data_IF_220628668229
#
_entry.id   IF_220628668229
#
_cell.length_a   1.000
_cell.length_b   1.000
_cell.length_c   1.000
_cell.angle_alpha   90.00
_cell.angle_beta   90.00
_cell.angle_gamma   90.00
#
_symmetry.space_group_name_H-M   'P 1'
#
loop_
_entity.id
_entity.type
_entity.pdbx_description
1 polymer ?
#
# COMPACT_ATOMS: atom_id res chain seq x y z
N UNK A 1 -36.31 -44.47 12.46
CA UNK A 1 -34.16 -44.37 13.05
C UNK A 1 -33.88 -43.25 12.35
N UNK A 2 -34.10 -41.64 12.72
CA UNK A 2 -33.43 -40.89 12.04
C UNK A 2 -32.41 -40.35 12.57
N UNK A 3 -31.00 -40.62 12.15
CA UNK A 3 -29.53 -40.32 12.21
C UNK A 3 -29.34 -39.12 11.87
N UNK A 4 -30.06 -37.37 12.35
CA UNK A 4 -29.49 -35.85 12.30
C UNK A 4 -28.05 -36.08 12.56
N UNK A 5 -26.95 -35.68 11.95
CA UNK A 5 -25.78 -35.11 11.91
C UNK A 5 -25.37 -34.11 11.07
N UNK A 6 -26.10 -32.80 11.71
CA UNK A 6 -25.30 -31.57 11.63
C UNK A 6 -23.99 -31.31 10.71
N UNK A 7 -24.46 -30.16 9.85
CA UNK A 7 -23.61 -29.61 8.85
C UNK A 7 -22.55 -29.02 9.35
N UNK A 8 -21.14 -29.58 9.34
CA UNK A 8 -20.13 -28.76 9.70
C UNK A 8 -20.34 -27.09 9.19
N UNK A 9 -20.73 -26.54 9.91
CA UNK A 9 -20.15 -24.69 9.41
C UNK A 9 -18.92 -24.36 9.50
N UNK A 10 -18.23 -24.26 8.74
CA UNK A 10 -16.77 -23.64 8.45
C UNK A 10 -16.70 -22.60 9.06
N UNK A 11 -15.90 -22.68 10.45
CA UNK A 11 -15.45 -21.53 10.25
C UNK A 11 -14.81 -20.34 9.94
N UNK A 12 -15.83 -19.50 10.14
CA UNK A 12 -15.19 -18.22 9.07
C UNK A 12 -14.19 -17.51 10.34
N UNK A 13 -12.76 -17.60 9.45
CA UNK A 13 -11.63 -17.74 10.38
C UNK A 13 -11.80 -16.05 10.56
N UNK A 14 -12.53 -15.54 12.02
CA UNK A 14 -12.17 -13.69 12.11
C UNK A 14 -10.73 -14.08 12.32
N UNK A 15 -10.05 -13.17 11.24
CA UNK A 15 -8.78 -12.55 11.48
C UNK A 15 -8.66 -11.46 12.84
N UNK A 16 -8.29 -11.87 14.03
CA UNK A 16 -8.17 -10.53 15.10
C UNK A 16 -7.70 -9.36 14.43
N UNK A 17 -8.39 -7.94 14.36
CA UNK A 17 -7.37 -6.92 14.42
C UNK A 17 -6.13 -6.62 14.89
N UNK A 18 -5.32 -7.59 14.91
CA UNK A 18 -3.74 -7.30 14.85
C UNK A 18 -2.75 -7.84 13.45
N UNK A 19 -1.44 -7.20 13.70
CA UNK A 19 -0.54 -7.01 12.57
C UNK A 19 -0.36 -8.75 12.57
N UNK A 20 -0.60 -9.50 11.17
CA UNK A 20 0.31 -10.76 11.10
C UNK A 20 1.26 -10.72 10.41
N UNK A 21 2.58 -10.83 10.61
CA UNK A 21 4.04 -10.77 10.15
C UNK A 21 3.40 -12.02 8.83
N UNK A 22 2.98 -12.95 9.10
CA UNK A 22 3.15 -14.16 7.97
C UNK A 22 2.01 -14.24 6.95
N UNK A 23 1.06 -13.09 7.05
CA UNK A 23 0.41 -12.27 5.55
C UNK A 23 0.67 -12.74 4.41
N UNK A 24 1.90 -12.81 3.87
CA UNK A 24 2.23 -13.34 2.49
C UNK A 24 1.89 -14.93 1.97
N UNK A 25 2.38 -15.71 3.01
CA UNK A 25 2.34 -17.16 3.44
C UNK A 25 0.80 -17.67 3.11
N UNK A 26 -0.41 -16.44 3.98
CA UNK A 26 -1.57 -17.18 3.68
C UNK A 26 -2.00 -16.62 1.89
N UNK A 27 -1.60 -15.36 1.63
CA UNK A 27 -1.80 -14.88 0.15
C UNK A 27 -1.38 -16.00 -0.72
N UNK A 28 0.18 -16.51 -0.74
CA UNK A 28 0.54 -17.55 -2.01
C UNK A 28 -0.47 -18.78 -1.65
N UNK A 29 -0.69 -19.29 -0.35
CA UNK A 29 -1.69 -20.52 -0.25
C UNK A 29 -3.06 -20.29 -0.57
N UNK A 30 -3.46 -19.40 -1.16
CA UNK A 30 -4.52 -18.70 -1.11
C UNK A 30 -4.59 -18.70 -2.54
N UNK A 31 -3.73 -18.33 -3.23
CA UNK A 31 -3.65 -17.74 -4.47
C UNK A 31 -3.19 -18.46 -5.66
N UNK A 32 -2.59 -19.67 -4.69
CA UNK A 32 -2.42 -21.35 -5.73
C UNK A 32 -3.18 -22.11 -5.46
N UNK A 33 -4.42 -22.21 -4.81
CA UNK A 33 -5.41 -23.06 -4.71
C UNK A 33 -5.98 -23.19 -6.01
N UNK A 34 -6.05 -24.33 -6.83
CA UNK A 34 -6.96 -24.81 -8.15
C UNK A 34 -8.56 -24.20 -8.27
N UNK A 35 -8.94 -24.25 -7.44
CA UNK A 35 -10.37 -23.26 -7.43
C UNK A 35 -10.39 -21.35 -7.77
N UNK A 36 -9.38 -21.39 -6.77
CA UNK A 36 -9.00 -19.64 -6.72
C UNK A 36 -8.53 -19.48 -8.29
N UNK A 37 -7.40 -19.83 -8.48
CA UNK A 37 -6.89 -20.12 -10.23
C UNK A 37 -7.92 -20.24 -11.14
N UNK A 38 -8.72 -20.78 -11.25
CA UNK A 38 -9.74 -20.86 -12.02
C UNK A 38 -11.08 -19.85 -12.13
N UNK A 39 -10.88 -19.90 -10.79
CA UNK A 39 -12.25 -18.30 -10.63
C UNK A 39 -11.33 -17.39 -10.95
N UNK A 40 -10.15 -16.87 -10.83
CA UNK A 40 -9.46 -15.62 -11.41
C UNK A 40 -9.41 -15.83 -13.49
N UNK A 41 -9.53 -17.02 -13.28
CA UNK A 41 -9.30 -17.22 -14.86
C UNK A 41 -7.41 -17.32 -15.07
N UNK A 42 -6.52 -17.47 -13.90
CA UNK A 42 -5.44 -17.62 -13.97
C UNK A 42 -4.52 -18.90 -14.95
N UNK A 43 -5.37 -19.81 -15.00
CA UNK A 43 -4.99 -21.39 -15.62
C UNK A 43 -5.19 -21.21 -17.33
N UNK A 44 -5.93 -20.14 -18.00
CA UNK A 44 -5.78 -19.90 -19.16
C UNK A 44 -4.96 -20.06 -20.36
N UNK A 45 -3.71 -20.00 -19.85
CA UNK A 45 -2.86 -19.08 -20.33
C UNK A 45 -2.06 -19.64 -20.05
N UNK A 46 -1.75 -20.92 -20.08
CA UNK A 46 -0.59 -22.24 -20.15
C UNK A 46 0.38 -22.26 -19.01
N UNK A 47 -0.50 -21.21 -18.06
CA UNK A 47 0.55 -20.88 -16.44
C UNK A 47 0.18 -21.85 -15.71
N UNK A 48 -0.46 -22.88 -15.68
CA UNK A 48 -1.27 -23.95 -14.88
C UNK A 48 -0.09 -24.56 -14.23
N UNK A 49 1.49 -24.40 -14.72
CA UNK A 49 2.41 -25.15 -14.34
C UNK A 49 3.15 -24.24 -12.83
N UNK A 50 3.10 -23.02 -13.14
CA UNK A 50 3.89 -21.62 -12.17
C UNK A 50 2.75 -21.68 -10.52
N UNK A 51 3.71 -21.90 -9.96
CA UNK A 51 3.04 -21.27 -8.59
C UNK A 51 3.41 -19.65 -8.53
N UNK A 52 2.32 -18.78 -8.29
CA UNK A 52 2.12 -17.73 -7.66
C UNK A 52 2.64 -17.52 -6.31
N UNK A 53 3.54 -16.44 -6.52
CA UNK A 53 4.17 -15.93 -5.40
C UNK A 53 4.24 -14.14 -5.15
N UNK A 54 4.91 -13.82 -4.26
CA UNK A 54 4.30 -12.55 -3.50
C UNK A 54 5.05 -11.45 -4.80
N UNK A 55 6.61 -12.16 -4.24
CA UNK A 55 7.81 -11.54 -5.05
C UNK A 55 8.31 -12.19 -6.51
N UNK A 56 9.48 -12.32 -7.16
CA UNK A 56 10.04 -12.54 -7.82
C UNK A 56 11.38 -12.48 -7.53
N UNK A 57 12.15 -12.91 -6.99
CA UNK A 57 13.29 -12.88 -6.67
C UNK A 57 14.73 -12.84 -7.46
N UNK A 58 13.93 -13.45 -8.79
CA UNK A 58 14.90 -13.57 -9.91
C UNK A 58 14.92 -12.82 -11.13
N UNK A 59 13.94 -12.00 -10.97
CA UNK A 59 13.42 -10.97 -11.61
C UNK A 59 14.35 -9.56 -11.25
N UNK A 60 14.32 -9.90 -9.48
CA UNK A 60 14.47 -8.43 -8.60
C UNK A 60 16.38 -8.71 -9.11
N UNK A 61 16.41 -9.47 -9.12
CA UNK A 61 18.37 -9.55 -9.00
C UNK A 61 19.15 -9.42 -10.88
N UNK A 62 18.04 -9.36 -11.42
CA UNK A 62 18.20 -8.94 -13.39
C UNK A 62 17.53 -8.09 -13.50
N UNK A 63 17.19 -7.18 -12.49
CA UNK A 63 16.68 -5.66 -12.75
C UNK A 63 18.28 -4.40 -13.02
N UNK A 64 17.78 -3.98 -14.04
CA UNK A 64 18.96 -2.83 -14.26
C UNK A 64 18.43 -1.89 -14.02
N UNK A 65 19.03 -1.11 -13.10
CA UNK A 65 18.38 0.46 -12.42
C UNK A 65 18.98 1.57 -13.00
N UNK A 66 18.40 1.71 -14.13
CA UNK A 66 19.13 3.03 -15.24
C UNK A 66 18.62 4.72 -14.95
N UNK A 67 17.47 4.87 -13.64
CA UNK A 67 17.25 5.87 -13.52
C UNK A 67 17.70 6.21 -11.69
N UNK A 68 18.39 7.16 -11.86
CA UNK A 68 18.32 7.67 -10.20
C UNK A 68 17.79 8.32 -9.24
N UNK A 69 16.82 8.84 -10.16
CA UNK A 69 15.67 9.90 -9.44
C UNK A 69 14.32 10.09 -10.73
N UNK A 70 13.66 9.91 -9.59
CA UNK A 70 11.78 10.24 -10.34
C UNK A 70 11.64 11.84 -10.55
N UNK A 71 12.54 13.05 -9.97
CA UNK A 71 12.31 14.31 -9.59
C UNK A 71 11.83 14.96 -11.03
N UNK A 72 12.65 14.62 -11.76
CA UNK A 72 12.23 15.65 -13.37
C UNK A 72 10.75 15.11 -14.16
N UNK A 73 10.23 13.90 -13.26
CA UNK A 73 8.99 13.52 -14.14
C UNK A 73 7.97 14.12 -12.92
N UNK A 74 8.43 14.60 -11.59
CA UNK A 74 7.42 14.89 -10.90
C UNK A 74 7.36 16.38 -11.56
N UNK A 75 8.61 17.52 -11.52
CA UNK A 75 8.45 18.36 -11.87
C UNK A 75 7.42 19.02 -13.56
N UNK A 76 7.68 17.96 -14.30
CA UNK A 76 7.05 17.86 -15.63
C UNK A 76 5.39 17.93 -15.26
N UNK A 77 4.82 16.94 -14.32
CA UNK A 77 3.80 16.77 -13.93
C UNK A 77 3.03 17.46 -13.34
N UNK A 78 3.63 18.35 -12.24
CA UNK A 78 3.46 19.47 -11.65
C UNK A 78 3.20 20.96 -12.64
N UNK A 79 3.93 20.55 -13.45
CA UNK A 79 4.09 21.78 -14.44
C UNK A 79 2.88 21.53 -14.94
N UNK A 80 2.28 20.27 -15.54
CA UNK A 80 1.16 20.30 -16.24
C UNK A 80 -0.23 20.26 -15.32
N UNK A 81 -0.38 20.80 -14.13
CA UNK A 81 -1.51 20.70 -13.48
C UNK A 81 -1.97 19.44 -12.63
N UNK A 82 -1.37 18.79 -12.80
CA UNK A 82 -2.05 17.85 -12.06
C UNK A 82 -1.48 17.20 -10.69
N UNK A 83 -3.09 17.04 -10.08
CA UNK A 83 -3.13 16.81 -8.61
C UNK A 83 -2.20 15.90 -8.03
N UNK A 84 -1.45 15.84 -6.91
CA UNK A 84 -0.14 14.50 -6.92
C UNK A 84 -0.43 14.23 -5.40
N UNK A 85 -0.50 13.21 -4.87
CA UNK A 85 -0.61 12.95 -3.29
C UNK A 85 0.51 12.10 -3.05
N UNK A 86 1.34 12.43 -2.07
CA UNK A 86 3.21 11.30 -1.53
C UNK A 86 2.05 11.19 0.13
N UNK A 87 2.55 9.85 0.23
CA UNK A 87 2.27 9.17 1.34
C UNK A 87 3.60 8.56 2.11
N UNK A 88 3.54 8.65 3.43
CA UNK A 88 5.06 7.83 4.17
C UNK A 88 4.11 7.39 5.21
N UNK A 89 4.70 6.07 5.56
CA UNK A 89 4.42 5.43 6.76
C UNK A 89 5.43 6.08 8.02
N UNK A 90 4.98 6.44 9.30
CA UNK A 90 6.28 6.91 9.72
C UNK A 90 7.16 5.68 10.85
N UNK A 91 6.93 4.59 10.74
CA UNK A 91 7.18 3.05 11.19
C UNK A 91 8.10 2.57 10.13
N UNK A 92 8.10 3.03 9.04
CA UNK A 92 9.29 2.30 8.03
C UNK A 92 10.67 2.26 7.97
N UNK A 93 11.00 1.61 8.04
CA UNK A 93 12.71 1.52 8.23
C UNK A 93 13.39 1.53 6.82
N UNK A 94 12.61 0.75 5.57
CA UNK A 94 13.10 0.85 4.24
C UNK A 94 13.31 2.28 3.42
N UNK A 95 12.46 2.18 3.78
CA UNK A 95 11.61 4.18 3.14
C UNK A 95 11.42 5.12 4.23
N UNK A 96 12.34 5.64 4.98
CA UNK A 96 11.62 6.77 6.19
C UNK A 96 11.18 7.53 5.74
N UNK A 97 10.24 7.97 6.29
CA UNK A 97 9.48 9.50 5.71
C UNK A 97 10.57 10.59 6.02
N UNK A 98 11.60 10.57 6.52
CA UNK A 98 12.77 11.75 6.35
C UNK A 98 13.28 11.71 5.01
N UNK A 99 13.20 10.70 4.04
CA UNK A 99 13.92 10.46 2.70
C UNK A 99 12.57 11.22 1.61
N UNK A 100 11.51 10.86 1.76
CA UNK A 100 10.13 11.46 1.34
C UNK A 100 10.00 12.79 1.37
N UNK A 101 10.45 13.31 2.64
CA UNK A 101 10.59 14.76 3.31
C UNK A 101 11.47 15.07 2.65
N UNK A 102 13.09 14.83 2.53
CA UNK A 102 14.04 15.71 1.36
C UNK A 102 13.08 15.68 0.37
N UNK A 103 13.05 14.59 -0.62
CA UNK A 103 12.37 14.50 -1.74
C UNK A 103 11.49 15.33 -2.02
N UNK A 104 10.44 15.89 -1.44
CA UNK A 104 9.58 16.85 -1.20
C UNK A 104 10.14 18.20 -1.36
N UNK A 105 11.02 18.38 -0.27
CA UNK A 105 11.82 19.69 -0.08
C UNK A 105 12.87 20.20 -1.48
N UNK A 106 13.65 18.91 -2.28
CA UNK A 106 14.22 19.56 -3.47
C UNK A 106 13.24 20.24 -4.93
N UNK A 107 11.80 19.74 -4.57
CA UNK A 107 11.03 20.10 -6.02
C UNK A 107 10.43 21.82 -5.51
N UNK A 108 11.65 22.68 -4.16
CA UNK A 108 10.97 24.30 -4.25
C UNK A 108 9.55 24.32 -4.33
N UNK A 109 8.24 23.80 -3.88
CA UNK A 109 7.21 24.66 -4.27
C UNK A 109 6.63 24.71 -3.21
N UNK A 110 5.77 26.73 -3.65
CA UNK A 110 5.50 27.07 -2.19
C UNK A 110 4.63 26.32 -0.88
N UNK A 111 4.83 26.69 -0.22
CA UNK A 111 4.04 26.28 1.15
C UNK A 111 2.31 26.94 0.94
N UNK A 112 1.45 25.73 1.03
CA UNK A 112 0.03 26.59 0.65
C UNK A 112 -0.58 26.63 2.56
N UNK A 113 -0.09 25.32 3.41
CA UNK A 113 -0.62 25.08 4.17
C UNK A 113 0.41 24.21 5.35
N UNK A 114 0.51 24.80 6.04
CA UNK A 114 1.96 24.52 7.19
C UNK A 114 1.19 22.67 8.17
N UNK A 115 2.37 22.28 8.26
CA UNK A 115 2.18 20.61 8.87
C UNK A 115 1.11 20.99 9.84
N UNK A 116 -0.03 20.41 9.43
CA UNK A 116 -0.99 19.51 10.53
C UNK A 116 -1.64 18.76 10.76
N UNK A 117 -2.04 18.34 12.01
CA UNK A 117 -2.47 16.80 12.05
C UNK A 117 -3.45 16.77 11.64
N UNK A 118 -3.91 15.59 11.06
CA UNK A 118 -5.39 15.27 11.04
C UNK A 118 -5.45 13.75 11.18
N UNK A 119 -7.31 13.83 11.56
CA UNK A 119 -7.51 12.88 12.32
C UNK A 119 -8.44 11.94 11.39
N UNK A 120 -8.52 10.47 11.82
CA UNK A 120 -9.25 9.36 11.09
C UNK A 120 -9.93 8.96 12.29
N UNK A 121 -11.59 8.97 12.31
CA UNK A 121 -12.56 9.29 13.36
C UNK A 121 -12.02 8.22 14.42
N UNK A 122 -12.91 8.28 15.87
CA UNK A 122 -12.54 8.16 16.93
C UNK A 122 -12.49 6.48 16.84
N UNK A 123 -11.20 5.92 17.37
CA UNK A 123 -11.43 4.84 18.20
C UNK A 123 -11.25 5.03 19.55
N UNK A 124 -11.92 3.94 19.91
CA UNK A 124 -12.26 4.30 21.22
C UNK A 124 -11.36 4.11 22.75
N UNK A 125 -9.94 4.13 21.91
CA UNK A 125 -8.31 4.51 22.49
C UNK A 125 -7.83 4.73 22.40
N UNK A 126 -8.12 6.60 21.36
CA UNK A 126 -7.18 7.34 20.97
C UNK A 126 -7.16 8.28 19.65
N UNK A 127 -6.79 8.82 19.52
CA UNK A 127 -7.00 9.66 18.25
C UNK A 127 -5.71 9.31 18.08
N UNK A 128 -5.79 8.60 16.41
CA UNK A 128 -4.40 8.33 15.60
C UNK A 128 -4.52 9.23 14.65
N UNK A 129 -2.98 10.34 15.26
CA UNK A 129 -2.47 11.53 14.91
C UNK A 129 -1.66 11.06 13.59
N UNK A 130 -2.30 11.50 12.42
CA UNK A 130 -1.42 11.87 11.34
C UNK A 130 -1.08 13.08 10.87
N UNK A 131 0.12 13.29 10.20
CA UNK A 131 0.67 14.93 9.79
C UNK A 131 0.38 14.91 8.26
N UNK A 132 -0.23 16.24 7.90
CA UNK A 132 -0.35 16.53 6.67
C UNK A 132 0.29 18.06 5.92
N UNK A 133 0.79 17.87 4.74
CA UNK A 133 1.38 19.58 4.40
C UNK A 133 0.45 19.57 2.86
N UNK A 134 0.42 20.52 2.38
CA UNK A 134 0.13 20.79 1.69
C UNK A 134 0.83 22.04 0.71
N UNK A 135 1.33 21.50 -0.46
CA UNK A 135 2.60 22.31 -1.22
C UNK A 135 1.81 22.60 -2.69
N UNK A 136 1.70 24.27 -2.83
CA UNK A 136 1.35 24.47 -4.12
C UNK A 136 1.80 24.54 -5.14
N UNK A 137 1.31 24.10 -6.38
CA UNK A 137 1.85 23.91 -7.72
C UNK A 137 1.45 25.13 -8.07
N UNK A 138 2.08 25.51 -9.54
CA UNK A 138 1.35 26.90 -10.51
C UNK A 138 -0.44 26.47 -10.50
N UNK A 139 -0.73 25.85 -11.10
CA UNK A 139 -2.07 25.56 -10.43
C UNK A 139 -3.09 23.87 -10.28
N UNK A 140 -1.88 23.79 -9.36
CA UNK A 140 -2.35 22.45 -8.58
C UNK A 140 -1.81 21.76 -7.21
N UNK A 141 -1.69 21.12 -6.48
CA UNK A 141 -1.59 20.74 -4.68
C UNK A 141 -1.23 19.13 -4.72
N UNK A 142 0.16 19.26 -4.05
CA UNK A 142 0.99 18.32 -3.47
C UNK A 142 0.25 18.01 -2.65
N UNK A 143 -0.19 17.09 -1.85
CA UNK A 143 -0.41 16.71 -0.77
C UNK A 143 0.67 16.14 -0.29
N UNK A 144 1.28 15.88 1.21
CA UNK A 144 2.00 15.17 1.86
C UNK A 144 1.39 14.33 3.29
N UNK A 145 1.00 13.37 3.06
CA UNK A 145 0.68 12.67 4.51
C UNK A 145 1.93 12.24 5.14
N UNK A 146 1.83 12.08 6.31
CA UNK A 146 2.30 10.82 6.89
C UNK A 146 1.60 10.20 7.59
N UNK A 147 1.60 8.89 7.87
CA UNK A 147 0.88 7.94 8.99
C UNK A 147 1.41 7.08 9.43
N UNK A 148 0.69 6.93 10.92
CA UNK A 148 1.45 5.53 11.69
C UNK A 148 0.88 4.16 11.18
N UNK A 149 1.87 3.51 10.72
CA UNK A 149 1.94 1.82 10.31
C UNK A 149 1.40 2.07 8.49
N UNK A 150 1.65 1.22 7.85
CA UNK A 150 1.22 0.51 6.44
C UNK A 150 -0.51 0.63 7.07
N UNK A 151 -1.35 1.27 6.83
CA UNK A 151 -2.74 1.66 6.73
C UNK A 151 -2.63 0.76 5.76
N UNK A 152 -3.13 -0.56 5.72
CA UNK A 152 -4.25 -1.52 4.83
C UNK A 152 -5.11 -0.84 4.54
N UNK A 153 -5.41 -0.24 3.36
CA UNK A 153 -6.77 0.34 3.38
C UNK A 153 -7.78 -0.36 3.50
N UNK A 154 -8.61 0.11 4.12
CA UNK A 154 -10.21 0.20 4.26
C UNK A 154 -10.77 0.72 3.75
N UNK A 155 -11.36 0.63 2.42
CA UNK A 155 -12.08 1.18 1.69
C UNK A 155 -14.17 1.13 2.14
#
# INVERSE_FOLDING_TARGET
>A
AGRNRRSSLRAIWTIPGGYDPCFSTYAEEYFNRPDVRRSLHADATGSANRRWKVCNDSMLGTYNFTVSSVLPIYTKLINAGLKIWVYSGDADGRVPVIGTRYWVEVLRLPLRSQWRPWYHRRQDSGNVRHKALVLAGKRTWVFLGISRGQQQWRS
#
